data_IF_780276597228
#
_entry.id   IF_780276597228
#
_cell.length_a   1.000
_cell.length_b   1.000
_cell.length_c   1.000
_cell.angle_alpha   90.00
_cell.angle_beta   90.00
_cell.angle_gamma   90.00
#
_symmetry.space_group_name_H-M   'P 1'
#
loop_
_entity.id
_entity.type
_entity.pdbx_description
1 polymer ?
#
# COMPACT_ATOMS: atom_id res chain seq x y z
N UNK A 1 -51.55 -19.36 -41.01
CA UNK A 1 -50.77 -20.22 -40.55
C UNK A 1 -49.45 -19.14 -39.88
N UNK A 2 -49.60 -17.70 -40.19
CA UNK A 2 -48.65 -16.54 -39.50
C UNK A 2 -48.75 -16.22 -38.51
N UNK A 3 -50.40 -16.29 -38.57
CA UNK A 3 -51.37 -15.94 -36.81
C UNK A 3 -50.87 -16.49 -35.62
N UNK A 4 -50.59 -17.99 -36.29
CA UNK A 4 -50.87 -19.47 -35.08
C UNK A 4 -49.14 -19.14 -34.68
N UNK A 5 -48.16 -18.33 -35.31
CA UNK A 5 -46.91 -18.47 -35.16
C UNK A 5 -45.88 -20.10 -35.47
N UNK A 6 -46.91 -21.22 -36.21
CA UNK A 6 -46.17 -22.18 -36.57
C UNK A 6 -44.69 -22.32 -37.42
N UNK A 7 -44.76 -20.60 -38.36
CA UNK A 7 -43.27 -21.00 -38.57
C UNK A 7 -42.29 -20.57 -38.08
N UNK A 8 -42.13 -19.72 -36.93
CA UNK A 8 -41.13 -19.27 -36.40
C UNK A 8 -39.42 -19.78 -36.15
N UNK A 9 -40.00 -21.38 -35.95
CA UNK A 9 -38.81 -22.16 -35.85
C UNK A 9 -37.84 -22.18 -37.47
N UNK A 10 -38.70 -21.76 -38.04
CA UNK A 10 -37.85 -21.43 -39.88
C UNK A 10 -37.36 -20.10 -40.11
N UNK A 11 -37.96 -19.05 -39.19
CA UNK A 11 -37.67 -17.89 -39.53
C UNK A 11 -36.53 -17.36 -39.01
N UNK A 12 -35.17 -18.02 -39.07
CA UNK A 12 -33.65 -18.03 -38.23
C UNK A 12 -33.31 -16.24 -39.06
N UNK A 13 -32.54 -15.97 -37.81
CA UNK A 13 -32.05 -14.21 -38.60
C UNK A 13 -30.55 -14.42 -39.65
N UNK A 14 -30.31 -15.42 -39.98
CA UNK A 14 -29.57 -15.51 -41.11
C UNK A 14 -30.19 -15.50 -42.56
N UNK A 15 -31.32 -16.06 -42.58
CA UNK A 15 -31.91 -15.90 -43.87
C UNK A 15 -32.53 -14.46 -44.04
N UNK A 16 -32.73 -12.95 -43.14
CA UNK A 16 -32.72 -11.74 -43.22
C UNK A 16 -31.42 -10.99 -43.33
N UNK A 17 -30.29 -11.51 -43.47
CA UNK A 17 -29.46 -10.65 -43.59
C UNK A 17 -28.84 -9.85 -44.88
N UNK A 18 -29.27 -10.86 -45.79
CA UNK A 18 -28.96 -9.89 -46.98
C UNK A 18 -30.94 -10.20 -47.90
N UNK A 19 -31.81 -8.76 -47.92
CA UNK A 19 -33.09 -9.22 -48.38
C UNK A 19 -32.70 -8.32 -49.56
N UNK A 20 -31.46 -7.63 -50.44
CA UNK A 20 -31.23 -7.37 -51.63
C UNK A 20 -32.42 -6.59 -51.72
N UNK A 21 -32.90 -5.52 -50.69
CA UNK A 21 -33.62 -4.66 -50.27
C UNK A 21 -32.89 -3.03 -50.61
N UNK A 22 -32.97 -2.07 -51.32
CA UNK A 22 -32.01 -0.41 -51.34
C UNK A 22 -32.82 0.14 -50.62
N UNK A 23 -32.01 0.81 -50.02
CA UNK A 23 -32.52 1.70 -48.86
C UNK A 23 -31.85 3.00 -48.90
N UNK A 24 -32.57 4.13 -48.31
CA UNK A 24 -32.44 5.72 -48.56
C UNK A 24 -31.42 6.00 -47.68
N UNK A 25 -31.23 5.19 -46.51
CA UNK A 25 -30.08 5.52 -45.62
C UNK A 25 -28.58 4.70 -45.93
N UNK A 26 -28.70 3.06 -46.38
CA UNK A 26 -27.96 2.59 -47.03
C UNK A 26 -28.56 1.85 -48.11
N UNK A 27 -27.31 1.64 -48.99
CA UNK A 27 -27.67 0.66 -49.99
C UNK A 27 -26.66 -0.35 -50.72
N UNK A 28 -26.87 -1.43 -50.28
CA UNK A 28 -27.92 -2.16 -49.55
C UNK A 28 -27.61 -2.71 -48.53
N UNK A 29 -28.96 -2.55 -47.71
CA UNK A 29 -29.39 -2.99 -46.24
C UNK A 29 -29.05 -4.64 -46.23
N UNK A 30 -28.70 -4.34 -45.21
CA UNK A 30 -27.46 -5.66 -44.54
C UNK A 30 -27.72 -5.60 -43.20
N UNK A 31 -28.27 -6.57 -42.58
CA UNK A 31 -28.71 -6.93 -41.45
C UNK A 31 -27.28 -7.83 -40.29
N UNK A 32 -27.07 -8.15 -39.74
CA UNK A 32 -26.11 -8.73 -38.74
C UNK A 32 -27.10 -10.19 -38.70
N UNK A 33 -26.33 -11.16 -39.05
CA UNK A 33 -26.95 -12.58 -39.32
C UNK A 33 -26.89 -12.71 -37.52
N UNK A 34 -26.60 -12.65 -36.67
CA UNK A 34 -26.24 -12.81 -34.89
C UNK A 34 -27.07 -11.97 -34.23
N UNK A 35 -27.36 -10.46 -34.09
CA UNK A 35 -27.92 -9.80 -33.31
C UNK A 35 -29.34 -9.20 -34.58
N UNK A 36 -29.08 -9.33 -35.60
CA UNK A 36 -30.32 -8.65 -36.43
C UNK A 36 -30.42 -6.94 -36.89
N UNK A 37 -29.53 -6.37 -36.17
CA UNK A 37 -29.50 -4.74 -36.04
C UNK A 37 -28.89 -4.60 -37.69
N UNK A 38 -29.18 -3.02 -37.81
CA UNK A 38 -28.73 -2.92 -38.95
C UNK A 38 -27.20 -2.02 -39.32
N UNK A 39 -26.38 -2.83 -40.26
CA UNK A 39 -24.92 -3.05 -39.87
C UNK A 39 -24.94 -1.23 -40.76
N UNK A 40 -24.78 -0.67 -40.30
CA UNK A 40 -24.43 1.05 -40.74
C UNK A 40 -23.43 2.16 -39.70
N UNK A 41 -22.76 2.50 -40.41
CA UNK A 41 -21.57 3.39 -40.17
C UNK A 41 -22.48 4.30 -39.36
N UNK A 42 -21.92 4.55 -37.24
CA UNK A 42 -21.73 5.60 -37.30
C UNK A 42 -21.15 7.46 -37.09
N UNK A 43 -22.21 8.17 -36.47
CA UNK A 43 -21.63 9.54 -36.29
C UNK A 43 -21.15 10.00 -35.37
N UNK A 44 -20.22 10.82 -34.88
CA UNK A 44 -19.73 11.29 -33.64
C UNK A 44 -19.70 13.09 -33.73
N UNK A 45 -21.26 13.72 -32.99
CA UNK A 45 -21.26 15.06 -33.59
C UNK A 45 -20.48 15.74 -31.83
N UNK A 46 -20.20 16.75 -32.30
CA UNK A 46 -19.57 18.15 -31.19
C UNK A 46 -21.24 18.32 -31.07
N UNK A 47 -21.73 18.63 -30.01
CA UNK A 47 -23.33 19.31 -29.42
C UNK A 47 -22.61 20.99 -29.51
N UNK A 48 -21.63 21.24 -29.21
CA UNK A 48 -21.66 23.09 -29.27
C UNK A 48 -21.27 23.74 -30.88
N UNK A 49 -21.25 22.78 -31.73
CA UNK A 49 -20.70 23.28 -33.39
C UNK A 49 -21.91 22.72 -34.06
N UNK A 50 -22.31 21.59 -33.40
CA UNK A 50 -23.15 20.78 -34.40
C UNK A 50 -22.49 20.25 -35.77
N UNK A 51 -21.32 20.35 -35.73
CA UNK A 51 -20.34 19.19 -36.41
C UNK A 51 -20.03 18.27 -35.98
N UNK A 52 -19.94 17.37 -37.63
CA UNK A 52 -19.38 15.96 -37.31
C UNK A 52 -17.76 16.02 -36.81
N UNK A 53 -17.55 15.19 -35.50
CA UNK A 53 -15.71 14.80 -35.13
C UNK A 53 -15.38 13.27 -35.88
N UNK A 54 -16.05 13.01 -36.00
CA UNK A 54 -15.99 11.87 -36.43
C UNK A 54 -16.97 10.24 -36.99
N UNK A 55 -16.44 9.58 -38.11
CA UNK A 55 -17.29 8.68 -38.28
C UNK A 55 -16.66 7.21 -38.34
N UNK A 56 -17.53 5.92 -38.23
CA UNK A 56 -16.59 4.85 -38.41
C UNK A 56 -17.03 4.20 -39.99
N UNK A 57 -16.54 3.05 -40.19
CA UNK A 57 -16.34 1.91 -41.02
C UNK A 57 -18.12 1.24 -40.39
N UNK A 58 -18.77 0.90 -41.85
CA UNK A 58 -19.79 0.16 -42.15
C UNK A 58 -19.70 -1.32 -40.52
N UNK A 59 -18.80 -1.69 -40.06
CA UNK A 59 -18.67 -2.61 -39.51
C UNK A 59 -18.03 -2.13 -37.83
N UNK A 60 -18.04 -0.59 -37.97
CA UNK A 60 -17.65 0.03 -36.53
C UNK A 60 -16.07 -0.53 -35.98
N UNK A 61 -15.47 -0.83 -36.98
CA UNK A 61 -13.57 -1.54 -36.41
C UNK A 61 -12.79 -0.42 -36.82
N UNK A 62 -13.33 0.58 -37.67
CA UNK A 62 -12.43 2.02 -37.88
C UNK A 62 -12.95 2.80 -37.29
N UNK A 63 -12.58 4.35 -36.77
CA UNK A 63 -12.64 5.35 -36.45
C UNK A 63 -12.22 6.26 -37.28
N UNK A 64 -12.54 6.96 -38.53
CA UNK A 64 -12.19 8.21 -38.91
C UNK A 64 -12.63 9.29 -38.24
N UNK A 65 -11.55 10.18 -37.89
CA UNK A 65 -11.67 11.40 -37.90
C UNK A 65 -11.58 12.73 -38.48
N UNK A 66 -12.70 13.79 -38.56
CA UNK A 66 -12.42 15.14 -39.28
C UNK A 66 -11.40 15.65 -38.88
N UNK A 67 -11.03 16.71 -39.85
CA UNK A 67 -10.07 17.83 -39.24
C UNK A 67 -10.73 18.95 -38.31
N UNK A 68 -11.08 18.31 -37.15
CA UNK A 68 -11.92 18.96 -36.25
C UNK A 68 -10.72 19.35 -35.05
N UNK A 69 -10.91 21.11 -34.77
CA UNK A 69 -9.96 20.59 -34.08
C UNK A 69 -10.66 21.10 -32.61
N UNK A 70 -10.62 19.62 -31.99
CA UNK A 70 -10.98 19.29 -30.35
C UNK A 70 -11.08 20.62 -29.40
N UNK A 71 -12.13 20.81 -28.95
CA UNK A 71 -12.17 22.08 -27.87
C UNK A 71 -12.54 21.48 -26.36
N UNK A 72 -11.67 20.72 -25.49
CA UNK A 72 -12.68 20.71 -23.95
C UNK A 72 -12.77 22.20 -23.35
N UNK A 73 -13.21 21.89 -22.48
CA UNK A 73 -13.14 22.66 -21.18
C UNK A 73 -12.57 23.53 -20.69
N UNK A 74 -11.93 24.70 -20.77
CA UNK A 74 -10.63 25.47 -20.23
C UNK A 74 -9.53 25.62 -21.75
N UNK A 75 -10.28 25.48 -23.20
CA UNK A 75 -9.86 26.08 -24.29
C UNK A 75 -8.60 24.97 -24.71
N UNK A 76 -8.81 24.04 -23.64
CA UNK A 76 -7.33 22.59 -24.11
C UNK A 76 -7.62 22.11 -25.23
N UNK A 77 -6.60 21.17 -26.07
CA UNK A 77 -6.78 20.40 -27.39
C UNK A 77 -6.67 19.43 -26.46
N UNK A 78 -6.16 18.87 -25.56
CA UNK A 78 -5.28 17.62 -25.04
C UNK A 78 -7.36 16.89 -24.09
N UNK A 79 -7.13 15.92 -24.76
CA UNK A 79 -8.34 15.53 -23.77
C UNK A 79 -7.94 15.40 -21.86
N UNK A 80 -8.77 15.43 -21.07
CA UNK A 80 -8.79 15.58 -19.74
C UNK A 80 -8.77 14.32 -19.38
N UNK A 81 -8.05 14.03 -18.15
CA UNK A 81 -7.11 12.83 -18.19
C UNK A 81 -8.27 11.96 -17.05
N UNK A 82 -8.60 10.86 -17.36
CA UNK A 82 -10.07 10.17 -16.56
C UNK A 82 -9.33 9.87 -15.36
N UNK A 83 -8.66 10.10 -14.99
CA UNK A 83 -8.35 10.21 -13.29
C UNK A 83 -7.77 11.23 -12.52
N UNK A 84 -7.43 11.35 -11.29
CA UNK A 84 -6.83 12.62 -10.98
C UNK A 84 -5.13 11.97 -10.59
N UNK A 85 -4.04 12.97 -11.12
CA UNK A 85 -3.01 12.51 -11.20
C UNK A 85 -2.07 12.05 -9.91
N UNK A 86 -1.66 11.25 -10.27
CA UNK A 86 -0.93 10.80 -9.06
C UNK A 86 0.70 10.68 -8.12
N UNK A 87 -0.09 11.14 -7.16
CA UNK A 87 0.89 12.18 -5.83
C UNK A 87 1.92 10.97 -5.65
N UNK A 88 3.13 11.31 -5.88
CA UNK A 88 3.94 10.19 -4.95
C UNK A 88 4.10 10.81 -3.73
N UNK A 89 3.42 10.25 -2.30
CA UNK A 89 3.22 10.95 -0.83
C UNK A 89 4.78 10.32 -0.31
N UNK A 90 5.94 10.38 -1.02
CA UNK A 90 6.94 9.95 -0.46
C UNK A 90 7.51 11.45 0.09
N UNK A 91 8.04 10.89 1.21
CA UNK A 91 8.78 12.42 2.43
C UNK A 91 10.11 12.59 1.38
N UNK A 92 10.30 13.96 0.49
CA UNK A 92 11.28 14.15 -0.16
C UNK A 92 12.19 14.36 0.73
N UNK A 93 13.36 14.32 0.60
CA UNK A 93 14.26 14.72 1.49
C UNK A 93 14.50 16.41 1.69
N UNK A 94 14.25 17.03 0.84
CA UNK A 94 14.58 18.42 0.53
C UNK A 94 13.55 19.05 1.54
N UNK A 95 12.47 18.11 1.56
CA UNK A 95 10.86 18.80 2.34
C UNK A 95 11.42 19.50 3.73
N UNK A 96 11.03 20.33 4.19
CA UNK A 96 11.23 21.05 5.57
C UNK A 96 10.82 19.88 6.56
N UNK A 97 9.59 18.78 6.15
CA UNK A 97 9.21 18.05 7.22
C UNK A 97 10.44 17.05 7.11
N UNK A 98 10.44 16.74 6.06
CA UNK A 98 12.10 15.89 6.18
C UNK A 98 13.34 16.27 6.76
N UNK A 99 13.56 17.51 6.50
CA UNK A 99 15.12 18.03 7.93
C UNK A 99 14.50 17.52 8.67
N UNK A 100 13.13 18.33 9.53
CA UNK A 100 12.92 18.02 10.80
C UNK A 100 12.80 16.31 11.24
N UNK A 101 12.62 15.79 10.36
CA UNK A 101 12.09 14.46 10.98
C UNK A 101 13.98 13.75 11.01
N UNK A 102 14.78 13.81 10.14
CA UNK A 102 16.36 13.56 10.09
C UNK A 102 17.01 14.50 11.27
N UNK A 103 16.70 15.52 11.89
CA UNK A 103 17.10 15.93 12.88
C UNK A 103 16.85 15.57 14.02
N UNK A 104 15.41 14.78 14.07
CA UNK A 104 14.75 13.77 15.11
C UNK A 104 15.44 12.55 15.40
N UNK A 105 15.73 11.50 14.04
CA UNK A 105 16.38 10.48 13.79
C UNK A 105 17.68 10.83 14.66
N UNK A 106 18.33 11.68 13.86
CA UNK A 106 20.21 11.95 14.38
C UNK A 106 20.05 12.41 15.75
N UNK A 107 19.30 13.07 16.49
CA UNK A 107 19.43 13.09 17.83
C UNK A 107 18.76 11.91 18.92
N UNK A 108 17.87 11.18 18.25
CA UNK A 108 17.41 9.92 19.01
C UNK A 108 18.58 8.64 18.93
N UNK A 109 19.51 8.68 18.11
CA UNK A 109 20.20 7.60 17.87
C UNK A 109 21.33 8.07 18.42
N UNK A 110 21.33 9.20 18.40
CA UNK A 110 22.63 9.79 19.60
C UNK A 110 22.81 9.61 20.61
N UNK A 111 21.44 10.32 21.30
CA UNK A 111 21.26 9.82 22.78
C UNK A 111 20.80 8.66 23.06
N UNK A 112 20.94 7.38 22.28
CA UNK A 112 20.90 5.83 22.51
C UNK A 112 22.20 5.93 22.59
N UNK A 113 23.05 5.98 21.87
CA UNK A 113 24.51 6.13 22.07
C UNK A 113 25.29 6.39 23.53
N UNK A 114 24.81 7.81 23.32
CA UNK A 114 25.17 7.84 24.76
C UNK A 114 24.62 7.40 25.76
N UNK A 115 23.68 7.33 25.83
CA UNK A 115 23.15 5.93 26.87
C UNK A 115 23.82 4.85 26.97
N UNK A 116 24.27 4.34 25.59
CA UNK A 116 24.72 3.17 25.92
C UNK A 116 26.18 2.97 26.57
N UNK A 117 26.64 4.47 26.10
CA UNK A 117 27.96 4.44 26.77
C UNK A 117 27.98 4.41 27.73
N UNK A 118 27.19 5.27 28.53
CA UNK A 118 27.08 5.84 29.99
C UNK A 118 26.66 4.42 30.86
N UNK A 119 25.55 3.30 30.57
CA UNK A 119 25.48 2.34 31.30
C UNK A 119 27.04 1.44 30.64
N UNK A 120 27.83 1.20 29.85
CA UNK A 120 29.27 0.45 29.85
C UNK A 120 30.16 1.18 30.96
N UNK A 121 30.01 2.12 30.91
CA UNK A 121 31.03 2.97 31.70
C UNK A 121 30.79 2.85 33.15
N UNK A 122 29.54 3.27 33.68
CA UNK A 122 29.16 3.22 34.93
C UNK A 122 28.59 1.51 35.29
N UNK A 123 29.31 0.64 34.40
CA UNK A 123 28.55 -0.64 34.57
C UNK A 123 29.07 -1.16 36.64
N UNK A 124 30.02 -0.19 36.94
CA UNK A 124 30.35 -0.87 37.88
C UNK A 124 29.67 0.25 39.39
N UNK A 125 29.21 0.93 39.21
CA UNK A 125 28.54 2.05 40.21
C UNK A 125 27.60 1.39 40.22
N UNK A 126 27.18 1.75 42.29
CA UNK A 126 26.30 0.86 43.01
C UNK A 126 24.82 1.20 42.32
N UNK A 127 24.74 2.13 41.60
CA UNK A 127 23.22 2.83 41.18
C UNK A 127 23.25 2.28 39.94
N UNK A 128 23.75 2.15 39.03
CA UNK A 128 23.43 1.55 38.17
C UNK A 128 23.56 -0.39 38.26
N UNK A 129 24.58 -0.87 38.84
CA UNK A 129 24.01 -2.26 39.21
C UNK A 129 22.67 -2.91 39.77
N UNK A 130 21.98 -1.22 40.27
CA UNK A 130 20.83 -1.88 41.01
C UNK A 130 19.80 -1.91 40.07
N UNK A 131 20.06 -1.26 39.17
CA UNK A 131 18.82 -0.89 38.19
C UNK A 131 18.72 -1.81 36.95
N UNK A 132 19.40 -3.30 37.09
CA UNK A 132 19.32 -4.43 36.16
C UNK A 132 19.66 -3.84 35.11
N UNK A 133 20.96 -3.65 34.87
CA UNK A 133 21.91 -3.30 33.56
C UNK A 133 21.57 -4.16 32.29
N UNK A 134 21.96 -5.16 32.24
CA UNK A 134 20.85 -6.23 30.73
C UNK A 134 19.55 -5.99 30.31
N UNK A 135 19.08 -5.43 31.22
CA UNK A 135 17.40 -4.93 30.91
C UNK A 135 17.74 -3.63 30.24
N UNK A 136 17.89 -2.77 30.91
CA UNK A 136 18.22 -1.58 30.39
C UNK A 136 18.99 -1.36 29.46
N UNK A 137 20.16 -2.17 29.15
CA UNK A 137 20.91 -2.50 27.82
C UNK A 137 19.77 -2.52 26.43
N UNK A 138 18.67 -3.85 26.69
CA UNK A 138 17.61 -4.47 25.73
C UNK A 138 17.02 -3.26 25.43
N UNK A 139 16.59 -2.45 26.04
CA UNK A 139 15.66 -1.00 25.64
C UNK A 139 16.08 -0.11 25.21
N UNK A 140 17.42 -0.19 25.45
CA UNK A 140 18.36 1.13 24.27
C UNK A 140 18.72 0.23 22.83
N UNK A 141 19.01 -0.75 22.81
CA UNK A 141 19.20 -1.76 21.72
C UNK A 141 17.23 -1.60 21.07
N UNK A 142 16.20 -1.90 21.76
CA UNK A 142 14.86 -2.07 20.90
C UNK A 142 15.05 -0.28 20.41
N UNK A 143 14.90 0.46 21.30
CA UNK A 143 15.08 2.17 20.84
C UNK A 143 15.96 2.08 19.72
N UNK A 144 17.03 1.74 19.75
CA UNK A 144 18.19 2.48 18.08
C UNK A 144 17.11 1.51 17.02
N UNK A 145 16.77 0.61 17.16
CA UNK A 145 16.47 -0.52 16.16
C UNK A 145 14.76 0.21 15.83
N UNK A 146 14.22 1.19 16.39
CA UNK A 146 13.18 2.08 16.23
C UNK A 146 13.18 3.09 15.69
N UNK A 147 14.41 3.96 15.86
CA UNK A 147 14.87 5.30 15.20
C UNK A 147 15.44 4.61 13.36
N UNK A 148 16.30 4.00 13.44
CA UNK A 148 16.92 3.29 12.71
C UNK A 148 15.51 2.64 11.34
N UNK A 149 14.62 1.94 12.45
CA UNK A 149 13.37 2.11 11.27
C UNK A 149 12.94 3.48 10.57
N UNK A 150 12.77 4.27 11.69
CA UNK A 150 12.05 5.32 10.92
C UNK A 150 13.01 6.33 9.93
N UNK A 151 14.63 5.90 10.22
CA UNK A 151 15.38 6.27 9.05
C UNK A 151 15.10 5.41 7.50
N UNK A 152 14.83 4.61 7.67
CA UNK A 152 14.45 3.78 6.59
C UNK A 152 12.89 4.11 6.12
N UNK A 153 12.33 4.99 6.60
CA UNK A 153 11.29 6.11 5.87
C UNK A 153 11.74 7.03 4.91
N UNK A 154 12.68 7.48 5.23
CA UNK A 154 13.36 8.47 3.96
C UNK A 154 13.75 8.35 2.63
N UNK A 155 13.59 8.59 0.96
CA UNK A 155 13.79 8.29 0.15
C UNK A 155 12.80 7.31 -0.47
N UNK A 156 13.36 7.10 -1.63
CA UNK A 156 12.48 5.95 -2.28
C UNK A 156 12.25 4.60 -2.30
N UNK A 157 11.07 4.24 -1.85
CA UNK A 157 10.51 3.01 -1.33
C UNK A 157 11.15 1.94 -2.20
N UNK A 158 11.89 0.93 -1.71
CA UNK A 158 11.74 -0.50 -2.72
C UNK A 158 11.56 -1.63 -1.94
N UNK A 159 11.38 -2.49 -2.43
CA UNK A 159 10.94 -3.71 -1.91
C UNK A 159 11.47 -3.86 -0.65
N UNK A 160 12.81 -4.16 -0.79
CA UNK A 160 13.51 -4.32 0.26
C UNK A 160 13.89 -3.52 1.47
N UNK A 161 13.51 -2.28 1.63
CA UNK A 161 13.73 -0.91 2.26
C UNK A 161 12.05 -1.61 2.91
N UNK A 162 10.89 -1.56 2.30
CA UNK A 162 9.68 -1.91 2.67
C UNK A 162 10.30 -2.96 3.85
N UNK A 163 10.17 -4.18 3.77
CA UNK A 163 10.30 -5.45 4.56
C UNK A 163 11.46 -4.99 5.61
N UNK A 164 12.92 -4.46 5.51
CA UNK A 164 13.53 -3.91 6.42
C UNK A 164 12.59 -3.11 7.59
N UNK A 165 12.25 -2.28 7.03
CA UNK A 165 11.43 -0.97 7.80
C UNK A 165 10.18 -1.50 8.67
N UNK A 166 9.34 -2.76 8.20
CA UNK A 166 8.74 -3.40 9.24
C UNK A 166 9.36 -4.03 10.09
N UNK A 167 9.94 -5.09 9.62
CA UNK A 167 11.31 -5.85 10.80
C UNK A 167 11.90 -5.36 11.68
N UNK A 168 12.22 -4.02 11.60
CA UNK A 168 13.13 -3.82 12.37
C UNK A 168 11.82 -2.29 13.54
N UNK A 169 11.02 -2.19 13.05
CA UNK A 169 9.76 -1.81 13.69
C UNK A 169 9.46 -2.56 14.84
N UNK A 170 9.00 -3.72 14.71
CA UNK A 170 8.29 -4.71 14.98
C UNK A 170 9.40 -5.22 15.95
N UNK A 171 10.53 -5.78 15.81
CA UNK A 171 11.37 -6.36 16.87
C UNK A 171 11.81 -5.44 17.27
N UNK A 172 12.84 -3.92 17.21
CA UNK A 172 12.90 -3.29 17.81
C UNK A 172 11.89 -2.66 19.27
N UNK A 173 10.51 -2.55 18.54
CA UNK A 173 9.23 -2.30 19.44
C UNK A 173 9.54 -3.06 20.90
N UNK A 174 9.29 -4.75 20.39
CA UNK A 174 9.11 -6.08 21.15
C UNK A 174 9.87 -6.16 21.58
N UNK A 175 11.25 -5.70 21.36
CA UNK A 175 12.39 -5.86 22.31
C UNK A 175 12.23 -4.70 23.28
N UNK A 176 12.00 -3.90 23.09
CA UNK A 176 12.00 -2.76 24.16
C UNK A 176 10.91 -2.88 25.10
N UNK A 177 9.62 -3.16 24.62
CA UNK A 177 8.49 -3.28 25.48
C UNK A 177 8.87 -4.16 26.58
N UNK A 178 8.81 -5.54 25.80
CA UNK A 178 9.40 -6.62 26.70
C UNK A 178 10.26 -6.87 27.79
N UNK A 179 11.44 -5.87 27.76
CA UNK A 179 12.33 -5.48 28.41
C UNK A 179 11.90 -4.56 29.33
N UNK A 180 11.05 -3.96 29.47
CA UNK A 180 10.53 -3.31 30.33
C UNK A 180 9.58 -3.61 30.94
N UNK A 181 8.49 -3.98 30.81
CA UNK A 181 7.91 -5.23 31.54
C UNK A 181 8.19 -6.36 32.36
N UNK A 182 9.25 -6.80 31.83
CA UNK A 182 10.23 -7.69 32.67
C UNK A 182 11.00 -6.79 33.85
N UNK A 183 11.79 -5.69 33.63
CA UNK A 183 12.63 -4.88 34.44
C UNK A 183 11.16 -4.25 35.70
N UNK A 184 9.94 -3.52 35.28
CA UNK A 184 8.88 -3.44 36.28
C UNK A 184 8.35 -4.50 36.81
N UNK A 185 8.08 -5.84 36.33
CA UNK A 185 7.77 -7.02 36.96
C UNK A 185 8.34 -7.49 38.18
N UNK A 186 10.18 -7.50 37.92
CA UNK A 186 11.03 -8.18 38.82
C UNK A 186 10.87 -7.11 40.08
N UNK A 187 10.48 -5.96 39.82
CA UNK A 187 10.21 -4.82 40.87
C UNK A 187 9.39 -4.54 41.28
N UNK A 188 7.98 -4.92 41.19
CA UNK A 188 6.16 -6.01 41.88
C UNK A 188 6.97 -6.86 42.21
N UNK A 189 7.44 -7.96 41.79
CA UNK A 189 7.62 -8.98 42.06
C UNK A 189 8.48 -9.11 43.98
N UNK A 190 9.27 -8.16 43.61
CA UNK A 190 10.68 -7.58 44.82
C UNK A 190 9.85 -7.02 46.37
N UNK A 191 9.10 -5.96 45.58
CA UNK A 191 7.97 -5.22 46.88
C UNK A 191 6.33 -5.73 47.06
N UNK A 192 6.11 -6.97 46.49
CA UNK A 192 4.55 -7.82 46.71
C UNK A 192 5.02 -8.96 47.61
N UNK A 193 6.15 -9.31 47.26
CA UNK A 193 6.58 -10.11 48.02
C UNK A 193 6.65 -10.44 49.80
N UNK A 194 5.94 -11.06 50.47
CA UNK A 194 6.07 -11.20 52.08
C UNK A 194 7.26 -11.72 53.08
N UNK A 195 8.01 -12.65 51.54
CA UNK A 195 9.59 -13.27 52.17
C UNK A 195 10.15 -13.31 51.47
N UNK A 196 11.40 -13.52 51.86
CA UNK A 196 12.46 -13.45 51.29
C UNK A 196 13.06 -14.07 50.16
N UNK A 197 12.91 -13.32 48.78
CA UNK A 197 13.29 -13.85 47.66
C UNK A 197 14.27 -14.53 47.56
N UNK A 198 14.39 -16.07 46.96
CA UNK A 198 15.92 -16.29 46.67
C UNK A 198 16.33 -15.96 45.61
N UNK A 199 18.03 -15.67 45.48
CA UNK A 199 18.27 -15.33 44.01
C UNK A 199 18.31 -15.66 43.43
N UNK A 200 17.71 -17.45 42.94
CA UNK A 200 17.55 -18.07 42.01
C UNK A 200 16.29 -17.84 41.24
N UNK A 201 15.22 -17.34 41.95
CA UNK A 201 13.93 -17.30 41.23
C UNK A 201 14.01 -15.81 40.75
N UNK A 202 15.25 -15.13 41.23
CA UNK A 202 15.40 -13.40 40.39
C UNK A 202 16.79 -13.53 39.52
N UNK A 203 16.71 -14.93 38.93
CA UNK A 203 17.91 -15.15 37.98
C UNK A 203 17.65 -14.80 36.51
N UNK A 204 18.22 -13.64 35.68
CA UNK A 204 17.94 -13.65 34.27
C UNK A 204 17.86 -14.22 33.59
N UNK A 205 18.19 -15.50 33.62
CA UNK A 205 17.94 -17.12 32.46
C UNK A 205 16.44 -16.13 32.33
N UNK A 206 15.86 -17.04 33.67
CA UNK A 206 14.16 -17.48 33.44
C UNK A 206 13.45 -16.25 32.72
N UNK A 207 13.91 -14.60 33.11
CA UNK A 207 13.14 -13.56 32.25
C UNK A 207 13.93 -13.38 31.24
N UNK A 208 15.02 -13.61 30.92
CA UNK A 208 15.52 -13.94 29.51
C UNK A 208 15.01 -14.70 28.46
N UNK A 209 14.50 -15.97 28.90
CA UNK A 209 13.64 -17.11 28.53
C UNK A 209 12.31 -16.83 27.85
N UNK A 210 12.03 -15.92 28.68
CA UNK A 210 10.41 -14.87 28.39
C UNK A 210 10.38 -14.21 27.40
N UNK A 211 11.28 -13.47 27.56
CA UNK A 211 11.86 -12.46 26.66
C UNK A 211 11.80 -13.22 24.92
N UNK A 212 13.05 -13.74 25.15
CA UNK A 212 13.40 -15.04 23.42
C UNK A 212 11.80 -15.60 23.22
N UNK A 213 10.99 -15.95 24.00
CA UNK A 213 9.76 -16.58 23.63
C UNK A 213 8.93 -15.54 23.25
N UNK A 214 8.64 -14.40 23.81
CA UNK A 214 7.51 -13.38 22.92
C UNK A 214 8.28 -12.77 21.71
N UNK A 215 9.68 -12.76 21.37
CA UNK A 215 10.24 -12.13 20.20
C UNK A 215 10.15 -13.02 18.84
N UNK A 216 10.27 -14.79 19.59
CA UNK A 216 10.39 -15.70 18.38
C UNK A 216 9.17 -15.80 18.18
N UNK A 217 7.78 -15.85 19.05
CA UNK A 217 6.01 -15.82 18.36
C UNK A 217 6.46 -14.78 17.52
N UNK A 218 6.81 -12.89 17.48
CA UNK A 218 6.54 -12.21 16.63
C UNK A 218 7.55 -12.50 15.26
N UNK A 219 8.23 -13.14 15.53
CA UNK A 219 9.48 -13.09 14.40
C UNK A 219 8.39 -14.59 13.22
N UNK A 220 7.55 -15.33 14.20
CA UNK A 220 7.24 -16.05 13.17
C UNK A 220 6.10 -15.91 12.51
N UNK A 221 5.06 -14.59 13.32
CA UNK A 221 3.94 -13.86 12.84
C UNK A 221 4.33 -13.14 11.72
N UNK A 222 5.87 -12.48 11.74
CA UNK A 222 6.09 -11.53 10.88
C UNK A 222 6.32 -12.26 9.78
N UNK A 223 6.89 -13.63 9.60
CA UNK A 223 7.48 -14.07 8.63
C UNK A 223 6.08 -14.68 7.62
N UNK A 224 5.12 -15.30 8.19
CA UNK A 224 3.97 -15.79 7.86
C UNK A 224 3.14 -14.08 7.50
N UNK A 225 3.28 -13.25 7.20
CA UNK A 225 2.81 -12.35 7.08
C UNK A 225 3.45 -11.25 5.69
N UNK A 226 4.93 -11.97 5.90
CA UNK A 226 5.71 -10.90 4.51
C UNK A 226 5.74 -11.82 3.58
#
# INVERSE_FOLDING_TARGET
>A
MLATRKLQRYLKPVLFSNTHYHGAYQDPIILDPITGDLIIPYSFLDFLNSEDIAFTDSNATQIFFTNYAFKFNGGSTIPPPDGPPILSAAIEIDSYEGFLLILLIVSGLALSVICATLLVMFRLNKIFVKSAPIFSGLIIVGSFLAYASIGLLLGKPTAIICHLRLWFQVIGFSIAITAFLVKNYRIHMIFSSRTIIPKSKLSNERFGGFLVNFILIEILLLIACT
#
